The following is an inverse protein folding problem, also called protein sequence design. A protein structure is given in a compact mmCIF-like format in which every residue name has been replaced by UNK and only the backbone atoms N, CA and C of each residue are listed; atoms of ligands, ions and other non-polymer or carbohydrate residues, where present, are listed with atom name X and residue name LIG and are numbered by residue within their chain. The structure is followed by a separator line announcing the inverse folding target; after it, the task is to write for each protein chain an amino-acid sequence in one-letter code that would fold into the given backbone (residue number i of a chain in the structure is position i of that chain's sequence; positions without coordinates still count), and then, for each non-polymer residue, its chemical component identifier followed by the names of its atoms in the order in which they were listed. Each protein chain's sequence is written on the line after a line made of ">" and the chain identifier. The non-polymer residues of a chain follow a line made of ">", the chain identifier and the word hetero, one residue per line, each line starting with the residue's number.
data_IF_150621124344
#
_entry.id   IF_150621124344
#
_cell.length_a   1.000
_cell.length_b   1.000
_cell.length_c   1.000
_cell.angle_alpha   90.00
_cell.angle_beta   90.00
_cell.angle_gamma   90.00
#
_symmetry.space_group_name_H-M   'P 1'
#
loop_
_entity.id
_entity.type
_entity.pdbx_description
1 polymer ?
#
# COMPACT_ATOMS: atom_id res chain seq x y z
N UNK A 1 12.10 -13.72 -3.82
CA UNK A 1 12.43 -12.85 -2.52
C UNK A 1 10.77 -12.54 -1.63
N UNK A 2 10.88 -12.15 -0.74
CA UNK A 2 9.59 -11.60 0.00
C UNK A 2 10.19 -10.88 1.16
N UNK A 3 9.88 -9.90 1.03
CA UNK A 3 9.97 -8.47 1.68
C UNK A 3 8.35 -8.00 2.78
N UNK A 4 8.83 -7.64 4.45
CA UNK A 4 7.64 -7.49 4.83
C UNK A 4 7.54 -6.11 5.24
N UNK A 5 6.39 -5.29 5.00
CA UNK A 5 6.62 -4.04 5.26
C UNK A 5 5.06 -3.93 6.28
N UNK A 6 5.25 -2.78 7.69
CA UNK A 6 4.06 -2.56 8.32
C UNK A 6 4.12 -1.29 8.39
N UNK A 7 3.13 -0.50 7.94
CA UNK A 7 2.89 1.01 8.14
C UNK A 7 3.23 1.43 9.92
N UNK A 8 4.17 2.54 10.20
CA UNK A 8 4.09 3.22 10.92
C UNK A 8 2.88 3.29 11.80
N UNK A 9 2.91 3.79 12.77
CA UNK A 9 1.71 4.47 13.78
C UNK A 9 1.38 5.60 14.08
N UNK A 10 2.18 5.95 13.37
CA UNK A 10 2.07 7.62 13.24
C UNK A 10 0.70 7.99 11.84
N UNK A 11 -0.25 8.62 12.31
CA UNK A 11 -1.55 8.92 11.59
C UNK A 11 -0.58 9.84 10.21
N UNK A 12 -1.44 10.10 9.25
CA UNK A 12 -1.13 11.52 7.91
C UNK A 12 -1.38 12.45 8.24
N UNK A 13 -0.23 13.11 8.37
CA UNK A 13 0.06 14.43 8.51
C UNK A 13 -1.45 15.86 8.21
N UNK A 14 -2.10 15.13 7.06
CA UNK A 14 -3.70 15.83 7.17
C UNK A 14 -4.64 15.24 7.81
N UNK A 15 -4.53 14.53 9.05
CA UNK A 15 -5.23 14.23 9.83
C UNK A 15 -4.98 14.41 11.51
N UNK A 16 -3.79 15.27 11.41
CA UNK A 16 -3.35 15.50 12.97
C UNK A 16 -4.54 16.58 14.05
N UNK A 17 -5.19 17.14 13.09
CA UNK A 17 -6.28 18.13 13.91
C UNK A 17 -7.23 16.42 14.37
N UNK A 18 -7.41 15.91 14.08
CA UNK A 18 -8.16 14.68 14.27
C UNK A 18 -7.79 13.39 15.52
N UNK A 19 -8.92 13.25 16.34
CA UNK A 19 -8.40 12.66 17.52
C UNK A 19 -8.45 11.08 16.76
N UNK A 20 -7.32 10.49 16.31
CA UNK A 20 -7.17 9.25 15.35
C UNK A 20 -7.02 8.09 16.61
N UNK A 21 -7.70 7.17 16.53
CA UNK A 21 -7.13 6.09 17.17
C UNK A 21 -6.56 4.68 16.21
N UNK A 22 -5.60 4.04 16.50
CA UNK A 22 -5.19 3.21 15.67
C UNK A 22 -5.74 1.81 15.99
N UNK A 23 -6.94 1.24 15.24
CA UNK A 23 -7.34 -0.01 15.64
C UNK A 23 -6.94 -1.28 14.81
N UNK A 24 -5.69 -1.31 14.75
CA UNK A 24 -4.97 -1.85 14.20
C UNK A 24 -4.35 -2.05 12.41
N UNK A 25 -4.31 -3.06 12.04
CA UNK A 25 -4.15 -2.99 10.52
C UNK A 25 -5.48 -4.00 9.63
N UNK A 26 -5.22 -3.27 8.60
CA UNK A 26 -6.00 -4.00 7.67
C UNK A 26 -5.54 -5.16 6.96
N UNK A 27 -6.05 -5.81 6.26
CA UNK A 27 -5.71 -7.10 5.67
C UNK A 27 -4.14 -7.32 4.88
N UNK A 28 -3.39 -7.85 4.95
CA UNK A 28 -2.28 -7.72 4.02
C UNK A 28 -2.36 -8.06 2.85
N UNK A 29 -1.63 -7.26 1.82
CA UNK A 29 -1.41 -6.75 0.85
C UNK A 29 0.11 -7.55 0.21
N UNK A 30 -0.16 -8.25 -1.20
CA UNK A 30 1.16 -8.69 -1.61
C UNK A 30 0.93 -7.70 -3.07
N UNK A 31 2.05 -7.26 -3.09
CA UNK A 31 2.08 -6.96 -4.55
C UNK A 31 3.57 -7.07 -5.01
N UNK A 32 3.47 -7.35 -6.40
CA UNK A 32 4.81 -8.03 -7.32
C UNK A 32 5.62 -6.81 -8.12
N UNK A 33 6.57 -6.97 -7.67
CA UNK A 33 7.73 -5.39 -8.37
C UNK A 33 8.84 -6.49 -8.91
N UNK A 34 9.29 -5.18 -9.70
CA UNK A 34 11.07 -5.61 -10.93
C UNK A 34 11.49 -6.59 -10.03
N UNK A 35 12.15 -7.51 -10.81
CA UNK A 35 13.45 -8.43 -10.05
C UNK A 35 14.52 -7.84 -9.55
N UNK A 36 14.73 -7.47 -8.41
CA UNK A 36 16.16 -7.24 -7.94
C UNK A 36 16.94 -8.55 -8.61
N UNK A 37 18.22 -8.01 -9.37
CA UNK A 37 18.56 -9.06 -10.15
C UNK A 37 18.38 -10.30 -10.64
N UNK A 38 17.29 -9.92 -10.95
CA UNK A 38 16.37 -11.43 -11.87
C UNK A 38 15.54 -12.04 -11.17
N UNK A 39 14.92 -12.09 -10.28
CA UNK A 39 14.46 -12.45 -9.48
C UNK A 39 13.07 -11.35 -8.69
N UNK A 40 11.88 -12.32 -9.24
CA UNK A 40 10.87 -11.84 -9.20
C UNK A 40 10.99 -11.03 -7.04
N UNK A 41 10.40 -10.48 -7.00
CA UNK A 41 10.09 -9.30 -5.20
C UNK A 41 8.57 -9.79 -5.11
N UNK A 42 8.31 -10.34 -4.04
CA UNK A 42 6.86 -9.89 -3.24
C UNK A 42 6.75 -9.14 -2.11
N UNK A 43 6.48 -7.77 -2.46
CA UNK A 43 5.93 -6.87 -1.28
C UNK A 43 4.25 -7.69 -0.86
N UNK A 44 4.95 -7.69 1.13
CA UNK A 44 3.78 -7.91 1.80
C UNK A 44 3.42 -7.03 2.50
N UNK A 45 2.66 -6.17 2.40
CA UNK A 45 2.62 -4.57 2.86
C UNK A 45 1.31 -5.08 3.93
N UNK A 46 1.46 -4.47 5.15
CA UNK A 46 0.48 -4.66 6.26
C UNK A 46 0.02 -3.16 6.96
N UNK A 47 -1.36 -2.28 6.26
CA UNK A 47 -1.53 -0.94 6.30
C UNK A 47 -2.35 -0.73 7.74
N UNK A 48 -2.30 0.08 8.02
CA UNK A 48 -2.77 0.52 9.57
C UNK A 48 -4.24 1.30 9.03
N UNK A 49 -5.12 1.50 9.71
CA UNK A 49 -6.64 1.83 9.98
C UNK A 49 -6.97 2.54 10.89
N UNK A 50 -7.32 3.36 10.93
CA UNK A 50 -7.31 5.05 12.26
C UNK A 50 -8.83 5.11 11.89
N UNK A 51 -9.30 4.70 13.46
CA UNK A 51 -11.01 5.03 13.22
C UNK A 51 -11.04 6.75 14.36
N UNK A 52 -11.28 7.56 13.60
CA UNK A 52 -11.73 8.66 13.96
C UNK A 52 -12.60 8.89 14.99
N UNK A 53 -12.63 9.13 16.43
CA UNK A 53 -12.63 9.37 17.39
C UNK A 53 -14.18 10.47 17.69
N UNK A 54 -14.64 11.33 16.65
CA UNK A 54 -15.52 12.06 16.55
C UNK A 54 -16.44 11.84 15.41
N UNK A 55 -15.93 11.44 14.14
CA UNK A 55 -16.84 10.84 13.11
C UNK A 55 -17.55 9.70 13.61
N UNK A 56 -15.94 8.67 14.06
CA UNK A 56 -16.10 7.20 14.13
C UNK A 56 -16.02 6.43 12.57
N UNK A 57 -15.35 7.13 11.52
CA UNK A 57 -14.67 6.72 10.33
C UNK A 57 -13.59 6.27 10.80
N UNK A 58 -13.55 5.40 9.64
CA UNK A 58 -12.21 4.51 9.26
C UNK A 58 -11.42 5.24 8.19
N UNK A 59 -10.29 5.73 8.63
CA UNK A 59 -9.71 6.70 7.91
C UNK A 59 -8.05 5.28 7.42
N UNK A 60 -7.96 4.90 6.41
CA UNK A 60 -6.89 4.63 5.43
C UNK A 60 -5.72 5.82 4.77
N UNK A 61 -4.49 5.39 4.80
CA UNK A 61 -3.83 6.40 3.99
C UNK A 61 -4.36 6.05 2.31
N UNK A 62 -4.19 6.87 1.61
CA UNK A 62 -4.39 6.99 0.18
C UNK A 62 -3.37 6.05 -0.52
N UNK A 63 -3.45 5.06 -1.11
CA UNK A 63 -2.62 3.89 -1.73
C UNK A 63 -2.20 3.98 -3.42
N UNK A 64 -2.09 5.21 -3.83
CA UNK A 64 -1.14 5.14 -5.37
C UNK A 64 -0.63 3.92 -5.74
N UNK A 65 -0.02 3.97 -5.22
CA UNK A 65 1.78 3.25 -5.93
C UNK A 65 0.86 2.02 -6.72
N UNK A 66 -0.19 1.35 -6.02
CA UNK A 66 -0.08 0.25 -6.90
C UNK A 66 -1.47 0.39 -8.55
N UNK A 67 -1.19 -0.03 -9.88
CA UNK A 67 -1.83 0.29 -10.74
C UNK A 67 -3.09 -0.21 -10.56
N UNK A 68 -4.43 0.38 -10.53
CA UNK A 68 -5.62 0.21 -10.43
C UNK A 68 -6.17 -0.92 -11.57
N UNK A 69 -6.39 -1.81 -10.32
CA UNK A 69 -6.76 -3.32 -11.30
C UNK A 69 -5.94 -4.29 -11.07
N UNK A 70 -4.54 -3.95 -10.81
CA UNK A 70 -3.40 -5.26 -10.32
C UNK A 70 -2.92 -5.03 -9.23
N UNK A 71 -2.15 -5.93 -8.67
CA UNK A 71 -1.47 -6.36 -7.59
C UNK A 71 0.27 -5.89 -7.42
N UNK A 72 0.32 -4.92 -9.00
CA UNK A 72 1.21 -4.35 -9.33
C UNK A 72 1.87 -2.74 -9.14
N UNK A 73 2.94 -2.56 -9.16
CA UNK A 73 3.47 -1.05 -9.08
C UNK A 73 3.06 -0.44 -10.31
N UNK A 74 2.68 0.75 -10.34
CA UNK A 74 2.02 1.43 -11.70
C UNK A 74 3.37 1.68 -13.06
N UNK A 75 4.57 1.45 -12.48
CA UNK A 75 5.90 1.54 -12.58
C UNK A 75 5.64 0.15 -13.97
N UNK A 76 5.72 -1.15 -12.76
CA UNK A 76 6.22 -2.31 -13.52
C UNK A 76 4.64 -2.67 -14.45
N UNK A 77 3.31 -2.23 -14.31
CA UNK A 77 2.21 -2.54 -15.42
C UNK A 77 2.80 -1.53 -16.48
N UNK A 78 2.93 -0.25 -16.39
CA UNK A 78 3.51 0.43 -17.41
C UNK A 78 4.63 -0.21 -18.48
N UNK A 79 5.47 -1.04 -17.67
CA UNK A 79 6.85 -1.17 -18.37
C UNK A 79 6.50 -2.81 -18.97
N UNK A 80 5.01 -3.42 -18.43
CA UNK A 80 4.51 -4.53 -19.09
C UNK A 80 3.33 -4.16 -20.21
N UNK A 81 2.77 -2.96 -20.23
CA UNK A 81 2.25 -2.57 -21.68
C UNK A 81 2.93 -2.05 -22.73
N UNK A 82 4.27 -1.53 -22.47
CA UNK A 82 5.26 -1.16 -23.41
C UNK A 82 5.96 -2.54 -24.13
N UNK A 83 5.76 -3.82 -23.47
CA UNK A 83 6.73 -4.58 -23.85
C UNK A 83 5.25 -5.72 -25.10
N UNK A 84 4.34 -5.27 -24.47
CA UNK A 84 2.74 -5.95 -25.12
C UNK A 84 2.50 -5.04 -26.14
N UNK A 85 2.79 -3.80 -26.31
CA UNK A 85 3.01 -3.59 -27.61
C UNK A 85 3.47 -3.67 -29.44
N UNK A 86 4.48 -4.67 -28.59
CA UNK A 86 4.99 -5.16 -30.07
C UNK A 86 4.55 -6.52 -30.49
#
# INVERSE_FOLDING_TARGET
>A
MHLFFEEKSAPPKEYNNRQLVSKGFLHEITIQDFPLRGKFVYLHIKRRRWTDKETQEIIQRDWNIVAQGTRMTHEFADFLKEINRY
#
